data_IF_002796629945
#
_entry.id   IF_002796629945
#
_cell.length_a   1.000
_cell.length_b   1.000
_cell.length_c   1.000
_cell.angle_alpha   90.00
_cell.angle_beta   90.00
_cell.angle_gamma   90.00
#
_symmetry.space_group_name_H-M   'P 1'
#
loop_
_entity.id
_entity.type
_entity.pdbx_description
1 polymer ?
#
# COMPACT_ATOMS: atom_id res chain seq x y z
N UNK A 1 26.53 10.82 45.51
CA UNK A 1 25.23 12.09 46.63
C UNK A 1 23.99 11.94 45.17
N UNK A 2 22.59 11.49 46.71
CA UNK A 2 21.76 11.15 46.03
C UNK A 2 21.18 12.39 45.41
N UNK A 3 20.37 12.43 44.24
CA UNK A 3 18.93 11.61 43.85
C UNK A 3 18.36 11.72 42.40
N UNK A 4 17.86 10.30 41.77
CA UNK A 4 17.04 10.31 40.74
C UNK A 4 16.53 11.51 40.40
N UNK A 5 16.30 12.68 39.99
CA UNK A 5 15.17 13.50 39.57
C UNK A 5 14.35 12.44 38.90
N UNK A 6 12.97 12.83 39.45
CA UNK A 6 11.79 12.59 38.61
C UNK A 6 11.48 13.04 37.42
N UNK A 7 11.03 12.11 36.44
CA UNK A 7 10.37 12.78 35.49
C UNK A 7 9.60 14.26 35.25
N UNK A 8 9.05 14.18 36.56
CA UNK A 8 8.28 15.50 36.86
C UNK A 8 9.23 16.74 37.53
N UNK A 9 10.09 16.21 37.96
CA UNK A 9 11.15 17.48 38.69
C UNK A 9 12.24 17.71 37.40
N UNK A 10 12.47 16.56 36.73
CA UNK A 10 13.66 17.36 35.21
C UNK A 10 12.27 18.23 34.53
N UNK A 11 11.15 17.94 34.12
CA UNK A 11 10.08 18.46 33.37
C UNK A 11 9.81 19.87 33.58
N UNK A 12 10.00 20.25 35.17
CA UNK A 12 10.19 21.53 35.55
C UNK A 12 10.96 22.15 36.17
N UNK A 13 11.91 21.81 35.97
CA UNK A 13 13.24 22.81 35.63
C UNK A 13 13.45 22.65 34.08
N UNK A 14 13.30 22.01 33.57
CA UNK A 14 12.98 22.12 32.17
C UNK A 14 12.16 23.12 31.33
N UNK A 15 11.03 23.48 32.25
CA UNK A 15 10.00 24.41 31.98
C UNK A 15 10.66 25.88 33.01
N UNK A 16 11.07 25.80 34.17
CA UNK A 16 11.56 26.85 34.55
C UNK A 16 12.84 27.58 34.29
N UNK A 17 13.46 26.39 33.17
CA UNK A 17 14.82 27.23 32.71
C UNK A 17 14.45 28.18 31.42
N UNK A 18 12.72 28.00 30.58
CA UNK A 18 12.52 28.90 29.40
C UNK A 18 12.57 30.14 30.04
N UNK A 19 12.04 30.93 31.44
CA UNK A 19 11.77 31.71 32.44
C UNK A 19 12.71 32.58 32.45
N UNK A 20 13.84 31.64 33.49
CA UNK A 20 14.86 32.27 33.79
C UNK A 20 16.09 32.02 33.21
N UNK A 21 16.05 31.01 32.30
CA UNK A 21 17.76 30.77 31.64
C UNK A 21 18.41 29.31 32.00
N UNK A 22 19.19 28.90 31.50
CA UNK A 22 19.71 27.85 32.06
C UNK A 22 20.84 27.39 32.89
N UNK A 23 21.74 28.44 32.59
CA UNK A 23 22.81 28.63 33.67
C UNK A 23 22.26 28.88 35.23
N UNK A 24 21.06 29.59 35.16
CA UNK A 24 20.40 29.81 36.53
C UNK A 24 19.84 28.92 37.10
N UNK A 25 19.44 27.79 36.25
CA UNK A 25 18.63 27.48 36.79
C UNK A 25 19.03 25.34 36.68
N UNK A 26 20.20 25.66 36.05
CA UNK A 26 20.95 24.27 36.17
C UNK A 26 21.76 24.38 37.41
N UNK A 27 22.10 25.75 38.04
CA UNK A 27 22.55 26.16 38.98
C UNK A 27 21.81 25.55 40.14
N UNK A 28 20.21 26.48 40.18
CA UNK A 28 19.20 25.33 41.48
C UNK A 28 18.98 24.39 41.25
N UNK A 29 19.08 23.60 40.00
CA UNK A 29 18.89 22.40 39.90
C UNK A 29 20.20 21.29 40.52
N UNK A 30 21.32 22.18 40.83
CA UNK A 30 22.44 21.26 41.04
C UNK A 30 23.17 20.47 40.13
N UNK A 31 22.27 20.71 39.06
CA UNK A 31 23.33 20.10 37.55
C UNK A 31 24.16 20.60 36.50
N UNK A 32 24.89 20.09 36.08
CA UNK A 32 25.26 20.60 34.59
C UNK A 32 24.31 21.04 33.62
N UNK A 33 24.66 22.22 32.88
CA UNK A 33 24.05 23.29 31.71
C UNK A 33 23.56 22.53 30.80
N UNK A 34 24.55 21.43 30.21
CA UNK A 34 24.24 20.26 29.32
C UNK A 34 23.53 18.87 29.67
N UNK A 35 23.07 18.73 30.63
CA UNK A 35 22.21 17.78 31.55
C UNK A 35 20.99 18.77 31.67
N UNK A 36 20.79 19.67 32.27
CA UNK A 36 19.71 20.88 32.28
C UNK A 36 19.27 20.78 30.64
N UNK A 37 20.12 21.34 29.42
CA UNK A 37 19.62 20.67 27.93
C UNK A 37 19.04 20.01 27.60
N UNK A 38 19.40 18.73 28.24
CA UNK A 38 19.16 17.44 27.67
C UNK A 38 17.61 17.08 28.19
N UNK A 39 17.43 17.85 29.19
CA UNK A 39 16.15 17.21 29.78
C UNK A 39 15.18 18.63 29.18
N UNK A 40 15.72 19.50 28.58
CA UNK A 40 14.75 20.47 27.65
C UNK A 40 14.50 19.95 26.88
N UNK A 41 15.42 19.36 25.56
CA UNK A 41 15.08 18.57 24.55
C UNK A 41 14.12 16.81 24.63
N UNK A 42 14.38 16.23 25.56
CA UNK A 42 14.11 15.20 26.09
C UNK A 42 11.77 15.58 26.07
N UNK A 43 11.66 17.07 26.70
CA UNK A 43 10.33 17.63 26.98
C UNK A 43 10.05 18.47 26.37
N UNK A 44 10.99 18.74 25.24
CA UNK A 44 9.94 19.74 24.67
C UNK A 44 10.21 21.27 24.55
N UNK A 45 11.11 21.96 25.36
CA UNK A 45 11.69 23.00 25.53
C UNK A 45 12.39 23.97 24.61
N UNK A 46 13.11 23.13 23.72
CA UNK A 46 14.37 23.58 23.10
C UNK A 46 13.99 24.91 21.96
N UNK A 47 12.50 24.80 21.89
CA UNK A 47 11.92 25.61 20.71
C UNK A 47 11.78 27.03 20.89
N UNK A 48 11.85 27.67 22.72
CA UNK A 48 11.38 28.88 23.20
C UNK A 48 12.84 30.38 23.36
N UNK A 49 13.77 29.62 22.83
CA UNK A 49 14.85 30.52 22.91
C UNK A 49 15.05 31.68 21.71
N UNK A 50 14.54 31.20 20.64
CA UNK A 50 14.80 32.13 19.35
C UNK A 50 13.89 33.11 19.38
N UNK A 51 14.29 34.30 19.44
CA UNK A 51 13.51 35.74 19.08
C UNK A 51 12.63 35.98 18.03
N UNK A 52 11.36 36.50 18.18
CA UNK A 52 10.57 36.59 17.23
C UNK A 52 11.07 36.91 15.53
N UNK A 53 12.07 37.54 15.90
CA UNK A 53 13.14 38.02 14.79
C UNK A 53 13.62 36.75 14.13
N UNK A 54 14.75 36.13 14.72
CA UNK A 54 15.20 34.71 14.49
C UNK A 54 13.97 33.99 13.85
N UNK A 55 12.79 33.84 14.53
CA UNK A 55 12.10 32.53 14.06
C UNK A 55 11.16 33.05 12.99
N UNK A 56 11.19 34.49 12.73
CA UNK A 56 10.79 34.82 11.13
C UNK A 56 12.09 34.64 10.36
N UNK A 57 12.85 35.26 10.62
CA UNK A 57 14.25 34.82 9.72
C UNK A 57 14.19 33.75 9.38
N UNK A 58 14.19 32.63 9.95
CA UNK A 58 14.09 31.16 9.64
C UNK A 58 13.53 30.42 8.97
N UNK A 59 11.77 31.50 9.41
CA UNK A 59 10.57 31.28 8.13
C UNK A 59 10.96 31.64 6.85
N UNK A 60 11.37 32.67 6.68
CA UNK A 60 11.89 33.33 5.39
C UNK A 60 12.67 32.36 5.01
N UNK A 61 14.00 32.41 5.33
CA UNK A 61 14.65 31.44 4.54
C UNK A 61 14.59 29.77 4.30
N UNK A 62 13.83 29.59 4.98
CA UNK A 62 12.75 27.99 4.71
C UNK A 62 12.51 28.17 3.25
N UNK A 63 11.69 29.44 2.85
CA UNK A 63 11.40 29.62 1.79
C UNK A 63 12.33 29.35 0.22
N UNK A 64 13.12 29.36 0.81
CA UNK A 64 14.55 29.48 0.12
C UNK A 64 15.05 28.29 0.04
N UNK A 65 15.96 27.85 1.06
CA UNK A 65 16.48 26.76 0.89
C UNK A 65 15.66 25.05 1.29
N UNK A 66 14.65 25.34 1.84
CA UNK A 66 13.48 24.30 1.98
C UNK A 66 13.48 24.39 3.51
N UNK A 67 12.92 23.32 4.29
CA UNK A 67 11.90 23.44 5.51
C UNK A 67 13.43 22.19 6.26
N UNK A 68 13.69 21.30 5.68
CA UNK A 68 14.43 20.47 6.43
C UNK A 68 15.88 21.56 6.94
N UNK A 69 16.90 22.41 5.54
CA UNK A 69 17.89 22.81 5.77
C UNK A 69 17.47 23.99 6.41
N UNK A 70 16.61 24.78 6.74
CA UNK A 70 16.56 25.64 7.44
C UNK A 70 16.15 25.50 8.77
N UNK A 71 15.41 24.17 9.19
CA UNK A 71 15.47 23.49 10.47
C UNK A 71 16.53 23.00 11.06
N UNK A 72 17.90 22.36 10.38
CA UNK A 72 18.92 21.96 10.51
C UNK A 72 19.46 23.67 10.97
N UNK A 73 19.65 24.78 10.58
CA UNK A 73 20.65 25.91 10.05
C UNK A 73 19.72 26.48 12.13
N UNK A 74 18.75 26.27 12.19
CA UNK A 74 18.07 26.71 13.36
C UNK A 74 18.44 26.17 14.45
N UNK A 75 19.00 24.56 14.38
CA UNK A 75 19.15 23.83 15.16
C UNK A 75 17.59 23.52 16.02
N UNK A 76 16.58 23.22 15.29
CA UNK A 76 15.45 22.50 16.07
C UNK A 76 14.27 21.59 14.80
N UNK A 77 13.13 21.26 15.34
CA UNK A 77 12.55 20.22 14.83
C UNK A 77 12.18 21.09 13.86
N UNK A 78 11.92 20.47 12.03
CA UNK A 78 11.13 20.71 11.46
C UNK A 78 9.52 21.06 11.50
N UNK A 79 9.57 20.58 12.11
CA UNK A 79 7.70 21.15 12.90
C UNK A 79 7.35 22.43 13.19
N UNK A 80 9.02 22.82 14.01
CA UNK A 80 8.44 24.18 14.48
C UNK A 80 8.72 25.40 13.48
N UNK A 81 9.68 25.18 12.56
CA UNK A 81 9.95 25.69 11.45
C UNK A 81 8.26 25.97 10.30
N UNK A 82 7.45 24.82 10.79
CA UNK A 82 6.63 25.00 9.53
C UNK A 82 5.15 25.43 10.19
N UNK A 83 5.26 25.80 11.95
CA UNK A 83 4.65 26.48 12.96
C UNK A 83 5.35 27.78 12.85
N UNK A 84 6.12 28.10 12.91
CA UNK A 84 6.66 30.11 12.24
C UNK A 84 6.05 30.24 11.14
N UNK A 85 6.21 29.48 9.53
CA UNK A 85 5.78 29.77 8.86
C UNK A 85 4.12 30.08 8.59
N UNK A 86 3.46 29.11 9.49
CA UNK A 86 2.10 29.97 9.68
C UNK A 86 1.84 30.64 10.34
N UNK A 87 2.31 30.78 11.51
CA UNK A 87 2.64 32.40 12.30
C UNK A 87 3.05 33.69 12.07
N UNK A 88 3.72 33.72 10.83
CA UNK A 88 4.08 34.51 10.23
C UNK A 88 2.87 34.46 8.63
N UNK A 89 2.12 33.79 8.48
CA UNK A 89 1.70 34.03 7.51
C UNK A 89 2.50 33.48 5.56
N UNK A 90 3.46 32.51 5.73
CA UNK A 90 4.36 32.61 4.83
C UNK A 90 4.21 31.38 4.26
N UNK A 91 2.86 30.74 4.56
CA UNK A 91 2.54 29.18 4.30
C UNK A 91 1.89 29.46 3.04
N UNK A 92 2.12 28.58 1.90
CA UNK A 92 1.22 28.90 0.68
C UNK A 92 0.37 28.41 0.71
N UNK A 93 -1.20 29.34 0.01
CA UNK A 93 -2.47 28.72 -0.11
C UNK A 93 -2.36 27.68 -0.09
N UNK A 94 -3.18 26.73 0.93
CA UNK A 94 -3.42 25.43 -0.32
C UNK A 94 -4.54 25.47 -1.37
N UNK A 95 -4.95 26.53 -1.30
CA UNK A 95 -6.20 26.64 -2.49
C UNK A 95 -5.47 27.42 -3.32
N UNK A 96 -5.70 26.85 -4.79
CA UNK A 96 -5.23 27.09 -6.11
C UNK A 96 -6.00 28.29 -6.30
N UNK A 97 -5.48 29.21 -6.99
CA UNK A 97 -6.16 30.60 -7.05
C UNK A 97 -7.29 30.59 -7.89
N UNK A 98 -8.40 30.77 -7.15
CA UNK A 98 -9.27 31.39 -7.62
C UNK A 98 -10.01 31.52 -8.72
N UNK A 99 -9.07 32.56 -9.80
CA UNK A 99 -9.12 33.18 -11.27
C UNK A 99 -8.72 31.42 -12.04
N UNK A 100 -8.04 30.65 -11.37
CA UNK A 100 -7.86 29.23 -12.22
C UNK A 100 -9.28 28.21 -11.93
N UNK A 101 -9.44 28.49 -10.77
CA UNK A 101 -10.99 27.76 -10.02
C UNK A 101 -12.26 28.15 -11.11
N UNK A 102 -12.19 29.13 -11.53
CA UNK A 102 -13.27 29.50 -11.87
C UNK A 102 -13.19 29.07 -13.41
N UNK A 103 -11.76 29.54 -14.02
CA UNK A 103 -11.73 28.75 -15.16
C UNK A 103 -11.76 27.52 -15.69
N UNK A 104 -11.23 26.64 -14.23
CA UNK A 104 -11.30 25.35 -14.87
C UNK A 104 -12.84 24.56 -14.68
N UNK A 105 -14.18 25.84 -14.04
CA UNK A 105 -15.38 25.31 -13.75
C UNK A 105 -15.81 25.62 -14.85
N UNK A 106 -15.86 26.92 -15.42
CA UNK A 106 -16.18 26.73 -16.96
C UNK A 106 -15.42 26.09 -18.31
N UNK A 107 -14.86 25.81 -17.91
CA UNK A 107 -13.65 24.80 -19.12
C UNK A 107 -14.87 23.64 -18.82
N UNK A 108 -14.91 22.86 -17.65
CA UNK A 108 -15.48 21.89 -17.46
C UNK A 108 -16.93 21.57 -17.65
N UNK A 109 -17.60 22.67 -17.93
CA UNK A 109 -19.08 22.67 -18.75
C UNK A 109 -18.94 22.25 -20.31
N UNK A 110 -18.12 22.84 -20.35
CA UNK A 110 -17.26 22.96 -22.35
C UNK A 110 -16.76 21.54 -22.29
N UNK A 111 -15.99 20.88 -21.52
CA UNK A 111 -15.86 19.83 -22.41
C UNK A 111 -15.72 18.45 -21.37
N UNK A 112 -16.30 18.63 -20.31
CA UNK A 112 -16.66 17.68 -19.59
C UNK A 112 -15.28 17.99 -18.42
N UNK A 113 -16.02 17.63 -17.24
CA UNK A 113 -14.81 17.56 -15.80
C UNK A 113 -13.55 16.92 -15.91
N UNK A 114 -13.36 15.42 -16.67
CA UNK A 114 -12.40 14.93 -16.51
C UNK A 114 -11.26 15.41 -17.41
N UNK A 115 -11.93 16.17 -18.69
CA UNK A 115 -10.70 16.73 -19.82
C UNK A 115 -10.73 17.93 -19.03
N UNK A 116 -11.48 18.39 -17.93
CA UNK A 116 -11.24 20.13 -17.86
C UNK A 116 -10.25 19.80 -16.99
N UNK A 117 -9.95 18.62 -16.08
CA UNK A 117 -9.36 18.58 -14.59
C UNK A 117 -7.98 18.33 -15.29
N UNK A 118 -7.56 17.52 -16.31
CA UNK A 118 -6.60 16.97 -16.74
C UNK A 118 -5.69 18.76 -17.34
N UNK A 119 -6.24 19.31 -18.34
CA UNK A 119 -6.40 20.98 -18.33
C UNK A 119 -5.11 21.36 -17.63
N UNK A 120 -6.14 21.58 -16.50
CA UNK A 120 -5.98 22.54 -15.27
C UNK A 120 -4.87 21.68 -14.27
N UNK A 121 -4.03 20.40 -14.30
CA UNK A 121 -3.95 19.90 -13.61
C UNK A 121 -4.29 19.69 -12.41
N UNK A 122 -5.59 19.31 -12.09
CA UNK A 122 -6.26 19.62 -10.57
C UNK A 122 -6.26 17.80 -11.13
N UNK A 123 -7.16 17.26 -9.45
CA UNK A 123 -7.72 16.41 -9.79
C UNK A 123 -9.14 16.58 -10.11
N UNK A 124 -10.02 14.97 -10.67
CA UNK A 124 -11.46 15.13 -10.91
C UNK A 124 -12.44 15.62 -9.79
N UNK A 125 -12.03 14.53 -8.43
CA UNK A 125 -12.76 15.21 -6.96
C UNK A 125 -12.65 16.46 -6.81
N UNK A 126 -11.58 17.33 -7.10
CA UNK A 126 -11.23 18.65 -6.72
C UNK A 126 -12.09 19.38 -7.73
N UNK A 127 -12.02 19.06 -9.15
CA UNK A 127 -12.79 20.03 -9.83
C UNK A 127 -14.56 19.85 -9.87
N UNK A 128 -15.19 18.85 -9.50
CA UNK A 128 -16.24 18.38 -8.81
C UNK A 128 -17.10 19.09 -7.52
N UNK A 129 -15.74 19.56 -6.72
CA UNK A 129 -15.98 20.03 -5.23
C UNK A 129 -16.33 21.41 -5.99
N UNK A 130 -15.58 21.91 -6.64
CA UNK A 130 -15.57 23.40 -7.29
C UNK A 130 -16.67 23.67 -8.36
N UNK A 131 -17.40 22.86 -8.74
CA UNK A 131 -18.43 22.69 -9.86
C UNK A 131 -19.68 23.00 -8.41
N UNK A 132 -19.49 21.99 -7.51
CA UNK A 132 -21.07 21.84 -6.60
C UNK A 132 -20.57 23.56 -5.90
N UNK A 133 -19.96 24.03 -5.74
CA UNK A 133 -19.55 25.29 -5.34
C UNK A 133 -20.13 26.06 -5.77
N UNK A 134 -19.71 26.09 -7.13
CA UNK A 134 -19.89 27.68 -7.61
C UNK A 134 -21.45 27.05 -8.53
N UNK A 135 -22.28 26.12 -8.22
CA UNK A 135 -23.61 25.62 -8.20
C UNK A 135 -24.05 24.65 -9.59
N UNK A 136 -22.65 24.40 -10.56
CA UNK A 136 -22.71 24.09 -11.68
C UNK A 136 -23.05 22.88 -12.09
N UNK A 137 -24.18 22.04 -12.05
CA UNK A 137 -24.47 20.56 -12.17
C UNK A 137 -24.93 20.04 -13.45
N UNK A 138 -24.76 21.49 -14.89
CA UNK A 138 -24.56 21.07 -16.18
C UNK A 138 -23.83 19.90 -16.40
N UNK A 139 -23.89 18.87 -16.66
CA UNK A 139 -23.07 18.34 -17.77
C UNK A 139 -23.07 18.33 -19.11
N UNK A 140 -21.96 18.64 -19.44
CA UNK A 140 -21.85 18.96 -21.47
C UNK A 140 -22.92 17.92 -22.11
N UNK A 141 -24.16 18.67 -23.06
CA UNK A 141 -24.40 17.39 -23.68
C UNK A 141 -23.63 16.90 -24.53
N UNK A 142 -24.67 15.94 -24.47
CA UNK A 142 -24.04 14.18 -25.09
C UNK A 142 -23.14 15.00 -26.25
N UNK A 143 -22.28 14.61 -26.76
CA UNK A 143 -21.73 14.92 -28.05
C UNK A 143 -22.59 14.69 -29.49
N UNK A 144 -22.36 15.72 -30.56
CA UNK A 144 -23.18 15.58 -31.26
C UNK A 144 -22.26 14.37 -32.12
N UNK A 145 -23.60 13.98 -33.71
CA UNK A 145 -23.21 12.72 -34.21
C UNK A 145 -21.73 13.12 -35.53
N UNK A 146 -21.68 14.31 -35.58
CA UNK A 146 -19.97 14.69 -35.79
C UNK A 146 -19.14 14.65 -34.88
N UNK A 147 -19.17 14.94 -33.69
CA UNK A 147 -17.96 15.04 -32.64
C UNK A 147 -18.14 13.70 -32.35
N UNK A 148 -19.04 12.82 -32.57
CA UNK A 148 -18.40 11.68 -31.78
C UNK A 148 -17.44 10.88 -32.82
N UNK A 149 -17.99 11.35 -34.29
CA UNK A 149 -17.17 11.28 -35.55
C UNK A 149 -15.69 11.42 -35.19
N UNK A 150 -15.63 12.74 -34.85
CA UNK A 150 -13.85 13.28 -35.14
C UNK A 150 -13.29 12.52 -33.79
N UNK A 151 -13.89 12.54 -32.45
CA UNK A 151 -13.10 11.72 -31.78
C UNK A 151 -13.18 9.99 -31.93
N UNK A 152 -14.00 9.03 -32.64
CA UNK A 152 -13.78 8.08 -33.25
C UNK A 152 -12.24 8.05 -34.26
N UNK A 153 -12.39 8.87 -34.87
CA UNK A 153 -11.42 9.15 -36.18
C UNK A 153 -9.73 9.83 -35.32
N UNK A 154 -9.59 10.27 -34.54
CA UNK A 154 -9.00 10.17 -33.67
C UNK A 154 -7.95 9.42 -33.14
N UNK A 155 -8.83 8.72 -32.49
CA UNK A 155 -8.54 7.66 -31.73
C UNK A 155 -7.71 6.68 -32.26
N UNK A 156 -7.81 7.17 -33.13
CA UNK A 156 -6.81 6.05 -34.84
C UNK A 156 -5.54 6.56 -34.74
N UNK A 157 -5.47 7.92 -34.24
CA UNK A 157 -4.12 9.05 -34.42
C UNK A 157 -3.57 8.56 -32.41
N UNK A 158 -4.77 8.81 -31.50
CA UNK A 158 -3.78 9.11 -30.30
C UNK A 158 -3.90 7.87 -29.40
N UNK A 159 -4.73 6.70 -29.93
CA UNK A 159 -4.98 5.52 -29.04
C UNK A 159 -6.60 6.04 -28.08
N UNK A 160 -6.93 4.92 -28.06
CA UNK A 160 -9.20 4.65 -27.55
C UNK A 160 -8.80 5.65 -26.25
N UNK A 161 -7.77 5.21 -25.12
CA UNK A 161 -7.72 5.92 -23.86
C UNK A 161 -8.02 7.40 -23.82
N UNK A 162 -6.75 7.93 -24.60
CA UNK A 162 -6.39 9.35 -25.00
C UNK A 162 -7.50 9.66 -26.01
N UNK A 163 -8.12 9.81 -26.75
CA UNK A 163 -9.39 9.96 -27.10
C UNK A 163 -10.77 9.98 -26.40
N UNK A 164 -10.39 8.93 -25.36
CA UNK A 164 -11.88 8.70 -24.52
C UNK A 164 -11.85 10.18 -23.87
N UNK A 165 -10.47 10.23 -23.07
CA UNK A 165 -10.72 11.39 -22.02
C UNK A 165 -10.53 12.53 -22.84
N UNK A 166 -10.16 12.76 -23.86
CA UNK A 166 -10.65 13.89 -24.49
C UNK A 166 -12.25 14.29 -25.21
N UNK A 167 -12.61 13.00 -25.02
CA UNK A 167 -14.20 13.18 -25.30
C UNK A 167 -15.01 13.23 -24.31
N UNK A 168 -14.61 12.99 -23.28
CA UNK A 168 -14.62 13.16 -21.32
C UNK A 168 -15.54 11.70 -21.27
N UNK A 169 -15.58 10.54 -22.18
CA UNK A 169 -16.44 9.46 -22.10
C UNK A 169 -15.38 8.13 -21.60
N UNK A 170 -15.96 7.25 -21.76
CA UNK A 170 -15.35 5.80 -21.20
C UNK A 170 -14.67 5.67 -22.59
N UNK A 171 -13.57 4.63 -22.52
CA UNK A 171 -12.99 3.94 -23.60
C UNK A 171 -14.06 3.44 -24.53
N UNK A 172 -14.85 2.42 -24.16
CA UNK A 172 -15.74 1.56 -24.19
C UNK A 172 -16.75 2.49 -25.23
N UNK A 173 -17.16 3.56 -25.05
CA UNK A 173 -17.99 4.54 -25.74
C UNK A 173 -17.29 4.68 -27.21
N UNK A 174 -15.47 4.84 -26.98
CA UNK A 174 -15.01 4.81 -28.37
C UNK A 174 -14.88 3.76 -29.47
N UNK A 175 -15.35 3.06 -28.77
CA UNK A 175 -15.56 1.41 -29.81
C UNK A 175 -16.83 1.35 -29.96
N UNK A 176 -17.63 1.96 -29.82
CA UNK A 176 -19.25 2.04 -29.54
C UNK A 176 -19.30 2.86 -31.18
N UNK A 177 -18.97 3.87 -30.95
CA UNK A 177 -18.91 5.10 -31.80
C UNK A 177 -18.01 4.98 -32.99
N UNK A 178 -16.95 4.30 -33.07
CA UNK A 178 -15.87 3.54 -34.52
C UNK A 178 -16.95 2.33 -35.07
N UNK A 179 -17.71 1.17 -34.25
CA UNK A 179 -18.66 0.58 -34.87
C UNK A 179 -20.04 1.55 -35.40
N UNK A 180 -20.76 2.20 -34.56
CA UNK A 180 -21.56 2.88 -35.48
C UNK A 180 -21.46 3.44 -36.65
N UNK A 181 -20.05 4.10 -36.92
CA UNK A 181 -19.45 4.91 -38.11
C UNK A 181 -19.19 4.11 -38.90
N UNK A 182 -18.67 2.96 -39.19
CA UNK A 182 -18.34 2.00 -39.60
C UNK A 182 -16.77 1.86 -39.80
N UNK A 183 -16.11 2.89 -39.21
CA UNK A 183 -14.44 2.60 -38.27
C UNK A 183 -14.50 1.54 -37.97
N UNK A 184 -14.28 0.32 -38.49
CA UNK A 184 -13.78 -0.79 -37.81
C UNK A 184 -12.26 -0.42 -37.89
N UNK A 185 -11.78 -1.03 -36.49
CA UNK A 185 -10.05 -0.78 -36.63
C UNK A 185 -9.72 -1.79 -37.56
N UNK A 186 -9.11 -1.78 -38.71
CA UNK A 186 -8.20 -2.44 -39.84
C UNK A 186 -7.47 -3.13 -37.89
N UNK A 187 -7.77 -4.49 -37.97
CA UNK A 187 -7.27 -4.70 -37.12
C UNK A 187 -5.68 -5.26 -38.30
N UNK A 188 -4.55 -4.76 -38.04
CA UNK A 188 -3.38 -5.00 -38.51
C UNK A 188 -3.48 -6.66 -38.84
N UNK A 189 -3.36 -6.75 -40.29
CA UNK A 189 -3.54 -8.04 -40.19
C UNK A 189 -2.15 -9.07 -40.34
N UNK A 190 -1.89 -9.27 -39.14
CA UNK A 190 -0.35 -9.71 -38.55
C UNK A 190 -0.19 -11.27 -39.47
N UNK A 191 0.97 -10.83 -39.94
CA UNK A 191 1.11 -12.19 -40.74
C UNK A 191 1.41 -13.20 -39.77
N UNK A 192 1.25 -14.61 -40.35
CA UNK A 192 2.12 -15.74 -39.25
C UNK A 192 3.58 -15.18 -38.78
N UNK A 193 4.43 -14.86 -39.19
CA UNK A 193 5.40 -14.28 -39.15
C UNK A 193 5.42 -13.08 -37.74
N UNK A 194 4.89 -12.35 -37.41
CA UNK A 194 4.72 -11.29 -37.13
C UNK A 194 3.81 -11.79 -35.60
N UNK A 195 2.69 -12.50 -35.43
CA UNK A 195 2.23 -13.29 -34.35
C UNK A 195 3.46 -14.26 -33.86
N UNK A 196 4.09 -14.75 -34.38
CA UNK A 196 4.96 -15.77 -34.21
C UNK A 196 6.37 -14.83 -33.34
N UNK A 197 6.55 -13.45 -34.02
CA UNK A 197 7.70 -12.97 -33.69
C UNK A 197 6.84 -12.11 -31.87
N UNK A 198 5.72 -11.76 -32.02
CA UNK A 198 5.63 -11.64 -30.52
C UNK A 198 5.31 -12.14 -29.56
N UNK A 199 4.54 -13.54 -29.97
CA UNK A 199 4.55 -14.74 -29.34
C UNK A 199 5.65 -15.25 -28.65
N UNK A 200 6.85 -14.70 -29.24
CA UNK A 200 8.34 -15.37 -28.79
C UNK A 200 8.62 -14.94 -27.91
N UNK A 201 8.77 -13.17 -28.31
CA UNK A 201 8.89 -12.20 -27.75
C UNK A 201 8.64 -11.79 -26.30
N UNK A 202 7.25 -12.26 -25.71
CA UNK A 202 6.81 -12.64 -24.66
C UNK A 202 7.52 -13.69 -23.58
N UNK A 203 8.59 -14.06 -23.79
CA UNK A 203 9.00 -14.79 -22.85
C UNK A 203 10.59 -14.14 -22.26
N UNK A 204 10.76 -12.55 -23.17
CA UNK A 204 12.07 -11.83 -22.62
C UNK A 204 10.96 -10.83 -21.94
N UNK A 205 9.48 -10.06 -22.74
CA UNK A 205 9.07 -9.06 -21.98
C UNK A 205 7.60 -9.74 -21.39
N UNK A 206 7.51 -9.09 -20.45
CA UNK A 206 6.05 -9.56 -19.55
C UNK A 206 5.05 -9.15 -21.32
N UNK A 207 3.70 -10.46 -20.95
CA UNK A 207 2.99 -10.12 -21.43
C UNK A 207 2.36 -9.33 -21.77
N UNK A 208 1.89 -8.15 -21.02
CA UNK A 208 1.31 -6.99 -21.11
C UNK A 208 2.03 -5.81 -21.52
N UNK A 209 3.24 -6.01 -21.75
CA UNK A 209 4.58 -5.02 -22.36
C UNK A 209 4.14 -5.59 -24.06
N UNK A 210 4.23 -6.82 -24.12
CA UNK A 210 4.28 -7.24 -25.71
C UNK A 210 3.15 -7.02 -25.88
N UNK A 211 1.88 -7.11 -25.34
CA UNK A 211 0.85 -6.83 -26.14
C UNK A 211 0.44 -5.12 -26.30
N UNK A 212 0.81 -4.49 -25.34
CA UNK A 212 1.31 -3.01 -25.95
C UNK A 212 2.17 -2.84 -27.14
N UNK A 213 3.26 -3.30 -27.34
CA UNK A 213 3.78 -3.33 -28.41
C UNK A 213 3.37 -3.74 -29.80
N UNK A 214 2.77 -5.10 -29.59
CA UNK A 214 1.97 -5.25 -30.99
C UNK A 214 0.47 -4.96 -30.90
N UNK A 215 0.27 -3.66 -30.01
CA UNK A 215 -1.27 -2.98 -29.86
C UNK A 215 -2.20 -3.69 -30.30
N UNK A 216 -2.01 -4.92 -29.63
CA UNK A 216 -3.36 -6.28 -28.79
C UNK A 216 -3.32 -6.03 -27.34
N UNK A 217 -4.58 -7.27 -27.08
CA UNK A 217 -4.50 -7.41 -25.93
C UNK A 217 -3.78 -8.39 -25.09
N UNK A 218 -3.71 -8.63 -23.59
CA UNK A 218 -2.82 -9.43 -23.21
C UNK A 218 -2.99 -11.20 -23.86
N UNK A 219 -4.50 -11.44 -23.78
CA UNK A 219 -5.44 -12.43 -24.10
C UNK A 219 -4.93 -13.12 -25.44
N UNK A 220 -4.98 -11.86 -26.33
CA UNK A 220 -4.37 -12.45 -27.69
C UNK A 220 -2.78 -13.03 -28.03
N UNK A 221 -1.82 -12.26 -27.19
CA UNK A 221 -0.55 -12.71 -27.27
C UNK A 221 -0.54 -14.70 -26.47
N UNK A 222 -1.35 -14.17 -25.39
CA UNK A 222 -1.62 -15.41 -25.07
C UNK A 222 -2.34 -16.94 -25.95
N UNK A 223 -2.93 -16.31 -27.10
CA UNK A 223 -3.41 -17.10 -28.14
C UNK A 223 -2.72 -17.19 -29.07
N UNK A 224 -1.88 -16.56 -29.23
CA UNK A 224 -0.44 -17.00 -30.39
C UNK A 224 0.24 -17.38 -29.99
N UNK A 225 0.64 -17.24 -28.57
CA UNK A 225 1.35 -18.49 -27.34
C UNK A 225 1.16 -19.80 -27.83
N UNK A 226 -0.31 -19.77 -27.98
CA UNK A 226 -0.91 -21.21 -27.46
C UNK A 226 -1.21 -21.66 -29.48
N UNK A 227 -1.32 -21.17 -30.61
CA UNK A 227 -1.39 -21.40 -31.53
C UNK A 227 0.16 -22.07 -32.01
N UNK A 228 1.15 -21.53 -31.94
CA UNK A 228 2.52 -21.73 -31.93
C UNK A 228 3.11 -22.75 -30.30
N UNK A 229 2.55 -23.23 -30.25
CA UNK A 229 2.75 -24.89 -29.05
C UNK A 229 3.64 -23.59 -27.78
N UNK A 230 4.15 -22.57 -27.63
CA UNK A 230 4.58 -21.87 -26.61
C UNK A 230 4.52 -21.62 -25.26
N UNK A 231 2.93 -22.09 -24.83
CA UNK A 231 2.79 -22.12 -23.34
C UNK A 231 3.28 -23.66 -23.24
N UNK A 232 3.47 -23.96 -22.32
CA UNK A 232 3.44 -25.31 -21.47
C UNK A 232 2.25 -25.81 -20.76
N UNK A 233 2.04 -26.83 -21.44
CA UNK A 233 0.59 -27.40 -21.43
C UNK A 233 0.49 -27.84 -19.70
N UNK A 234 -0.52 -27.14 -19.19
CA UNK A 234 -0.64 -27.57 -18.10
C UNK A 234 -1.09 -29.15 -17.58
N UNK A 235 -0.37 -29.72 -17.24
CA UNK A 235 -1.32 -31.25 -16.92
C UNK A 235 -2.75 -31.41 -16.39
N UNK A 236 -3.50 -31.72 -17.41
CA UNK A 236 -4.48 -31.83 -16.90
C UNK A 236 -4.38 -32.57 -15.62
N UNK A 237 -5.29 -31.84 -14.90
CA UNK A 237 -5.89 -32.35 -13.34
C UNK A 237 -6.16 -33.70 -13.47
N UNK A 238 -5.84 -34.67 -12.34
CA UNK A 238 -6.06 -35.50 -11.94
C UNK A 238 -7.73 -35.43 -11.87
N UNK A 239 -8.83 -36.76 -12.47
CA UNK A 239 -10.48 -37.07 -12.73
C UNK A 239 -10.32 -37.66 -11.52
N UNK A 240 -11.23 -37.47 -10.61
CA UNK A 240 -11.09 -37.67 -9.22
C UNK A 240 -13.12 -38.10 -9.59
N UNK A 241 -13.22 -39.33 -9.59
CA UNK A 241 -14.42 -39.84 -8.93
C UNK A 241 -15.39 -39.33 -7.83
N UNK A 242 -16.76 -39.31 -7.63
CA UNK A 242 -17.53 -38.61 -6.82
C UNK A 242 -17.13 -39.27 -5.40
N UNK A 243 -16.56 -40.51 -5.36
CA UNK A 243 -15.95 -41.28 -3.95
C UNK A 243 -14.99 -40.53 -3.89
N UNK A 244 -13.93 -40.40 -4.63
CA UNK A 244 -12.54 -39.70 -4.03
C UNK A 244 -12.93 -38.53 -3.78
N UNK A 245 -13.52 -37.77 -4.43
CA UNK A 245 -13.75 -36.01 -4.01
C UNK A 245 -14.18 -36.25 -2.63
N UNK A 246 -15.27 -37.18 -2.25
CA UNK A 246 -16.16 -37.04 -1.27
C UNK A 246 -15.12 -37.49 0.02
N UNK A 247 -14.05 -38.71 -0.16
CA UNK A 247 -12.90 -38.84 0.45
C UNK A 247 -12.14 -38.04 1.15
N UNK A 248 -11.36 -37.12 0.05
CA UNK A 248 -10.93 -36.18 0.35
C UNK A 248 -11.39 -34.21 0.92
N UNK A 249 -12.73 -34.68 0.57
CA UNK A 249 -13.28 -33.30 1.39
C UNK A 249 -13.52 -33.67 3.10
N UNK A 250 -13.94 -35.22 2.85
CA UNK A 250 -13.90 -35.61 4.62
C UNK A 250 -12.62 -35.54 5.16
N UNK A 251 -11.41 -35.75 4.42
CA UNK A 251 -9.83 -35.80 4.65
C UNK A 251 -9.94 -34.41 5.20
N UNK A 252 -9.69 -33.73 4.26
CA UNK A 252 -9.67 -31.81 4.68
C UNK A 252 -10.53 -31.48 6.09
N UNK A 253 -11.62 -31.85 6.22
CA UNK A 253 -12.08 -31.82 7.97
C UNK A 253 -11.38 -32.50 8.60
N UNK A 254 -10.27 -33.47 8.84
CA UNK A 254 -9.45 -33.98 9.54
C UNK A 254 -8.08 -33.23 9.89
N UNK A 255 -7.54 -32.65 8.77
CA UNK A 255 -6.34 -32.66 8.79
C UNK A 255 -6.01 -31.15 8.22
N UNK A 256 -6.96 -30.34 7.34
CA UNK A 256 -7.71 -28.79 6.53
C UNK A 256 -7.42 -29.32 5.28
N UNK A 257 -7.87 -27.88 4.28
CA UNK A 257 -7.83 -28.21 2.97
C UNK A 257 -6.20 -28.19 2.61
N UNK A 258 -5.41 -27.44 3.10
CA UNK A 258 -4.31 -27.13 2.04
C UNK A 258 -3.53 -29.22 2.13
N UNK A 259 -3.42 -29.56 3.46
CA UNK A 259 -2.79 -31.30 3.46
C UNK A 259 -3.67 -31.99 2.76
N UNK A 260 -5.15 -32.30 2.36
CA UNK A 260 -5.87 -32.85 2.10
C UNK A 260 -5.98 -32.21 0.35
N UNK A 261 -5.40 -30.73 0.26
CA UNK A 261 -5.32 -30.91 -1.01
C UNK A 261 -3.78 -31.60 -1.85
N UNK A 262 -2.74 -31.34 -0.94
CA UNK A 262 -1.65 -31.81 -1.29
C UNK A 262 -1.27 -33.58 -1.49
N UNK A 263 -2.23 -34.14 -0.46
CA UNK A 263 -2.28 -35.82 -0.70
C UNK A 263 -3.13 -36.24 -1.96
N UNK A 264 -4.06 -35.00 -2.22
CA UNK A 264 -5.31 -35.42 -3.52
C UNK A 264 -4.44 -34.44 -4.81
N UNK A 265 -3.03 -34.18 -5.04
CA UNK A 265 -2.42 -33.86 -5.89
C UNK A 265 -3.28 -31.80 -6.64
N UNK A 266 -3.77 -31.84 -6.02
CA UNK A 266 -4.81 -30.33 -6.55
C UNK A 266 -4.31 -28.86 -5.99
N UNK A 267 -5.12 -28.07 -6.40
CA UNK A 267 -4.75 -26.73 -5.55
C UNK A 267 -5.98 -26.92 -4.26
N UNK A 268 -5.88 -26.38 -3.14
CA UNK A 268 -6.96 -26.24 -2.52
C UNK A 268 -7.52 -25.47 -2.57
N UNK A 269 -8.53 -24.89 -3.39
CA UNK A 269 -9.60 -23.89 -3.99
C UNK A 269 -10.69 -25.76 -4.29
N UNK A 270 -10.05 -26.47 -5.24
CA UNK A 270 -10.86 -27.72 -5.44
C UNK A 270 -10.98 -28.05 -4.17
N UNK A 271 -10.42 -28.58 -3.18
CA UNK A 271 -11.12 -29.46 -1.59
C UNK A 271 -11.88 -28.73 -1.27
N UNK A 272 -11.69 -27.11 -1.38
CA UNK A 272 -13.14 -26.05 -0.73
C UNK A 272 -14.30 -26.29 -1.47
N UNK A 273 -14.33 -26.25 -3.00
CA UNK A 273 -15.18 -26.90 -4.05
C UNK A 273 -15.77 -27.69 -3.64
N UNK A 274 -15.11 -28.94 -3.57
CA UNK A 274 -16.04 -30.52 -2.82
C UNK A 274 -16.29 -30.53 -1.89
N UNK A 275 -15.78 -29.93 -0.75
CA UNK A 275 -16.56 -29.66 0.39
C UNK A 275 -18.01 -29.03 0.67
N UNK A 276 -18.22 -27.89 -0.31
CA UNK A 276 -19.24 -27.37 -0.63
C UNK A 276 -20.00 -28.86 -1.49
N UNK A 277 -19.81 -29.06 -2.39
CA UNK A 277 -20.33 -30.29 -3.17
C UNK A 277 -20.97 -31.33 -2.45
N UNK A 278 -20.33 -31.64 -1.43
CA UNK A 278 -20.82 -32.95 -0.40
C UNK A 278 -21.65 -32.26 1.26
N UNK A 279 -22.17 -30.88 1.14
CA UNK A 279 -22.30 -30.46 2.49
C UNK A 279 -21.49 -30.20 3.53
N UNK A 280 -20.39 -30.71 3.40
CA UNK A 280 -19.09 -30.56 4.17
C UNK A 280 -18.59 -29.51 4.79
N UNK A 281 -19.13 -28.40 4.56
CA UNK A 281 -18.94 -26.77 4.16
C UNK A 281 -18.96 -26.42 5.88
N UNK A 282 -19.81 -26.98 6.95
CA UNK A 282 -19.59 -26.52 8.34
C UNK A 282 -18.32 -26.21 8.56
N UNK A 283 -18.31 -24.87 8.74
CA UNK A 283 -16.72 -24.57 9.34
C UNK A 283 -16.55 -25.62 10.88
N UNK A 284 -15.23 -26.21 10.64
CA UNK A 284 -14.36 -26.81 11.58
C UNK A 284 -15.84 -27.37 13.13
N UNK A 285 -15.41 -28.46 13.04
CA UNK A 285 -15.65 -29.02 14.58
C UNK A 285 -15.71 -28.10 16.06
N UNK A 286 -16.10 -28.11 16.93
CA UNK A 286 -15.70 -27.28 18.01
C UNK A 286 -14.18 -27.53 18.71
N UNK A 287 -13.92 -28.96 18.76
CA UNK A 287 -12.66 -29.02 19.03
C UNK A 287 -11.60 -28.89 17.94
N UNK A 288 -11.82 -28.93 16.38
CA UNK A 288 -11.29 -28.22 15.36
C UNK A 288 -10.49 -26.79 15.55
N UNK A 289 -11.53 -26.31 15.54
CA UNK A 289 -11.31 -25.00 15.70
C UNK A 289 -10.62 -24.52 17.07
N UNK A 290 -10.93 -25.06 18.03
CA UNK A 290 -10.09 -25.44 19.26
C UNK A 290 -8.53 -25.45 19.30
N UNK A 291 -8.27 -26.58 18.20
CA UNK A 291 -7.13 -27.41 18.07
C UNK A 291 -6.15 -26.17 16.93
N UNK A 292 -7.22 -25.64 16.20
CA UNK A 292 -6.26 -24.27 15.77
C UNK A 292 -6.52 -23.38 16.40
N UNK A 293 -6.97 -22.98 17.17
CA UNK A 293 -6.33 -21.54 17.70
C UNK A 293 -5.69 -21.99 18.34
N UNK A 294 -5.40 -23.00 19.65
CA UNK A 294 -3.92 -22.98 20.08
C UNK A 294 -2.69 -23.44 19.07
N UNK A 295 -2.81 -24.20 18.19
CA UNK A 295 -2.25 -24.23 16.82
C UNK A 295 -1.33 -22.83 16.65
N UNK A 296 -2.44 -22.19 16.74
CA UNK A 296 -1.82 -20.60 15.73
C UNK A 296 -0.63 -19.82 17.35
N UNK A 297 -0.96 -20.18 18.38
CA UNK A 297 0.17 -19.53 19.26
C UNK A 297 0.99 -20.08 18.84
N UNK A 298 1.40 -21.43 18.64
CA UNK A 298 2.65 -22.59 18.26
C UNK A 298 3.41 -21.53 17.07
N UNK A 299 3.02 -22.14 16.07
CA UNK A 299 3.60 -21.35 14.77
C UNK A 299 2.73 -20.36 13.76
N UNK A 300 2.30 -19.35 14.86
CA UNK A 300 1.44 -17.96 14.18
C UNK A 300 0.15 -18.37 13.65
N UNK A 301 -0.33 -16.85 13.47
CA UNK A 301 -1.30 -16.95 12.93
C UNK A 301 -1.83 -17.07 11.19
N UNK A 302 -1.21 -17.00 10.37
CA UNK A 302 -0.91 -16.76 8.83
C UNK A 302 -0.40 -18.38 9.01
N UNK A 303 0.37 -19.31 9.88
CA UNK A 303 0.70 -20.47 9.02
C UNK A 303 -0.80 -21.53 9.82
N UNK A 304 -0.94 -21.16 10.79
CA UNK A 304 -2.44 -21.84 11.58
C UNK A 304 -3.38 -21.85 10.28
N UNK A 305 -3.82 -20.54 10.11
CA UNK A 305 -4.97 -19.98 8.81
C UNK A 305 -4.31 -20.90 7.73
N UNK A 306 -3.39 -21.06 6.91
CA UNK A 306 -3.50 -21.24 6.19
C UNK A 306 -3.61 -22.97 6.18
N UNK A 307 -2.95 -23.53 7.42
CA UNK A 307 -3.16 -25.19 7.76
C UNK A 307 -4.30 -25.63 7.53
N UNK A 308 -5.06 -24.51 8.40
CA UNK A 308 -6.53 -24.48 8.38
C UNK A 308 -7.36 -24.54 7.19
N UNK A 309 -6.87 -23.59 6.54
CA UNK A 309 -7.45 -23.55 5.07
C UNK A 309 -8.86 -22.32 5.40
N UNK A 310 -8.46 -21.42 6.17
CA UNK A 310 -9.14 -20.72 6.53
C UNK A 310 -8.71 -19.20 6.35
N UNK A 311 -9.64 -17.89 6.47
CA UNK A 311 -9.14 -16.98 6.47
C UNK A 311 -8.68 -16.51 7.88
N UNK A 312 -7.20 -15.39 8.11
CA UNK A 312 -6.66 -14.82 9.05
C UNK A 312 -7.77 -14.40 10.20
N UNK A 313 -8.52 -13.85 9.83
CA UNK A 313 -9.89 -13.63 10.09
C UNK A 313 -10.60 -14.31 11.16
N UNK A 314 -11.00 -15.29 9.57
CA UNK A 314 -11.32 -16.92 10.74
C UNK A 314 -10.85 -17.00 12.02
N UNK A 315 -9.17 -17.63 12.25
CA UNK A 315 -8.26 -17.82 13.09
C UNK A 315 -8.45 -16.63 13.93
N UNK A 316 -8.26 -15.14 14.00
CA UNK A 316 -8.54 -14.57 15.26
C UNK A 316 -9.90 -14.80 15.85
N UNK A 317 -11.04 -15.24 15.08
CA UNK A 317 -11.96 -15.35 15.68
C UNK A 317 -12.04 -16.72 16.32
N UNK A 318 -11.58 -17.48 16.14
CA UNK A 318 -11.49 -19.19 16.80
C UNK A 318 -10.60 -18.74 18.16
N UNK A 319 -9.56 -17.94 17.92
CA UNK A 319 -8.61 -17.42 18.97
C UNK A 319 -9.43 -16.88 19.83
N UNK A 320 -10.39 -16.10 20.03
CA UNK A 320 -10.79 -15.02 20.52
C UNK A 320 -12.46 -16.21 21.20
N UNK A 321 -12.74 -16.98 20.68
CA UNK A 321 -13.85 -17.97 21.33
C UNK A 321 -13.18 -19.12 22.24
N UNK A 322 -11.90 -19.19 22.27
CA UNK A 322 -11.13 -20.60 23.33
C UNK A 322 -10.43 -19.42 23.51
N UNK A 323 -10.49 -18.37 24.38
CA UNK A 323 -9.21 -17.57 25.05
C UNK A 323 -7.96 -17.53 24.68
N UNK A 324 -7.23 -17.97 23.61
CA UNK A 324 -5.54 -17.40 23.26
C UNK A 324 -5.17 -16.21 22.95
N UNK A 325 -4.96 -15.80 24.38
CA UNK A 325 -4.45 -14.50 24.69
C UNK A 325 -3.32 -13.41 23.93
N UNK A 326 -2.12 -14.81 23.08
CA UNK A 326 -1.27 -13.96 22.68
C UNK A 326 -1.83 -13.07 21.98
N UNK A 327 -0.92 -11.76 21.83
CA UNK A 327 -1.33 -10.67 21.03
C UNK A 327 -0.93 -11.05 19.39
N UNK A 328 -1.80 -10.87 17.95
CA UNK A 328 -2.09 -11.33 16.93
C UNK A 328 -0.77 -10.21 16.35
N UNK A 329 -0.19 -9.66 16.68
CA UNK A 329 0.44 -8.72 16.47
C UNK A 329 2.15 -9.51 16.50
N UNK A 330 2.20 -10.25 17.33
CA UNK A 330 3.11 -11.20 17.60
C UNK A 330 3.76 -12.13 17.00
N UNK A 331 4.97 -11.93 15.78
CA UNK A 331 5.27 -12.67 14.89
C UNK A 331 6.32 -14.03 16.21
N UNK A 332 5.49 -15.27 15.62
CA UNK A 332 5.65 -16.75 16.78
C UNK A 332 6.71 -16.99 15.76
N UNK A 333 8.13 -17.51 16.41
CA UNK A 333 9.08 -18.18 15.43
C UNK A 333 9.28 -19.49 15.68
N UNK A 334 9.42 -20.59 14.80
CA UNK A 334 9.38 -21.65 15.06
C UNK A 334 10.94 -22.30 15.57
N UNK A 335 11.02 -23.22 16.52
CA UNK A 335 11.93 -24.16 17.32
C UNK A 335 13.50 -23.86 16.17
N UNK A 336 13.11 -24.18 14.95
CA UNK A 336 13.59 -24.31 14.18
C UNK A 336 14.45 -22.84 13.58
N UNK A 337 14.09 -22.25 12.84
CA UNK A 337 13.80 -20.70 13.36
C UNK A 337 14.45 -19.72 13.80
N UNK A 338 14.36 -20.13 15.31
CA UNK A 338 14.92 -19.87 16.38
C UNK A 338 16.87 -20.33 16.53
N UNK A 339 16.77 -21.56 16.37
CA UNK A 339 17.99 -22.54 16.15
C UNK A 339 18.92 -21.39 15.32
N UNK A 340 18.29 -21.82 13.93
CA UNK A 340 18.76 -20.99 12.60
C UNK A 340 19.09 -19.56 13.10
N UNK A 341 18.69 -18.76 13.47
CA UNK A 341 18.78 -17.34 13.84
C UNK A 341 20.18 -17.70 15.06
N UNK A 342 20.20 -18.29 16.29
CA UNK A 342 21.02 -18.54 16.95
C UNK A 342 22.67 -18.99 16.52
N UNK A 343 22.38 -19.81 15.64
CA UNK A 343 23.49 -20.30 14.82
C UNK A 343 24.28 -18.78 13.50
N UNK A 344 23.73 -18.17 13.03
CA UNK A 344 23.65 -17.07 12.21
C UNK A 344 23.97 -15.98 13.56
N UNK A 345 23.60 -15.41 14.65
CA UNK A 345 24.14 -14.85 15.01
C UNK A 345 25.87 -14.91 15.60
N UNK A 346 25.43 -15.85 16.19
CA UNK A 346 27.37 -16.89 16.61
C UNK A 346 28.25 -16.27 15.68
N UNK A 347 27.81 -16.68 13.96
CA UNK A 347 28.50 -16.39 12.85
C UNK A 347 29.10 -15.19 12.70
N UNK A 348 27.96 -14.42 12.44
CA UNK A 348 28.15 -12.55 12.08
C UNK A 348 27.71 -11.62 13.21
N UNK A 349 27.42 -12.09 13.90
CA UNK A 349 27.05 -11.28 15.48
C UNK A 349 25.47 -11.23 15.37
N UNK A 350 24.86 -10.48 16.22
CA UNK A 350 23.46 -10.35 16.77
C UNK A 350 22.62 -8.81 15.35
N UNK A 351 23.66 -8.00 15.61
CA UNK A 351 23.08 -6.85 14.64
C UNK A 351 22.94 -7.47 13.22
N UNK A 352 24.12 -7.91 12.23
CA UNK A 352 24.39 -8.30 11.23
C UNK A 352 23.04 -9.28 10.87
N UNK A 353 23.20 -10.49 11.83
CA UNK A 353 21.69 -11.07 11.85
C UNK A 353 20.00 -11.04 12.13
N UNK A 354 20.03 -9.89 12.88
CA UNK A 354 19.08 -9.18 12.88
C UNK A 354 17.87 -8.10 11.51
N UNK A 355 19.27 -7.56 10.94
CA UNK A 355 19.15 -7.21 9.81
C UNK A 355 18.91 -8.15 8.73
N UNK A 356 19.44 -9.26 8.19
CA UNK A 356 19.45 -10.45 7.41
C UNK A 356 18.18 -10.90 7.84
N UNK A 357 17.85 -11.11 9.01
CA UNK A 357 16.67 -12.05 8.80
C UNK A 357 15.08 -11.28 9.34
N UNK A 358 15.51 -10.00 9.74
CA UNK A 358 14.37 -9.27 10.01
C UNK A 358 14.10 -9.18 10.95
N UNK A 359 14.67 -10.01 11.96
CA UNK A 359 14.18 -10.13 13.29
C UNK A 359 14.36 -8.54 14.64
N UNK A 360 13.73 -8.64 15.49
CA UNK A 360 14.28 -7.67 16.37
C UNK A 360 15.84 -8.02 17.12
N UNK A 361 16.36 -6.99 17.56
CA UNK A 361 17.61 -7.33 18.05
C UNK A 361 17.47 -7.83 19.56
N UNK A 362 16.21 -7.16 20.54
CA UNK A 362 15.66 -7.13 21.63
C UNK A 362 15.32 -8.74 21.95
N UNK A 363 14.89 -9.31 20.75
CA UNK A 363 14.62 -10.96 20.90
C UNK A 363 15.46 -12.00 20.21
N UNK A 364 16.63 -11.55 19.73
CA UNK A 364 17.53 -12.42 19.34
C UNK A 364 18.11 -12.69 20.65
N UNK A 365 18.69 -11.43 21.06
CA UNK A 365 19.24 -11.59 22.75
C UNK A 365 18.50 -11.53 23.59
N UNK A 366 17.61 -12.24 23.62
CA UNK A 366 16.13 -12.93 24.87
C UNK A 366 16.76 -14.32 24.27
N UNK A 367 16.76 -14.69 23.18
CA UNK A 367 16.77 -16.12 23.10
C UNK A 367 18.46 -16.26 23.57
N UNK A 368 18.90 -15.98 23.13
CA UNK A 368 20.50 -16.01 23.18
C UNK A 368 20.87 -15.95 24.65
N UNK A 369 20.32 -15.28 25.87
CA UNK A 369 20.32 -15.40 26.76
C UNK A 369 19.46 -16.66 27.86
N UNK A 370 18.75 -17.30 27.31
CA UNK A 370 18.01 -18.45 27.52
C UNK A 370 18.65 -20.48 26.87
N UNK A 371 19.85 -19.84 25.83
CA UNK A 371 20.46 -20.97 25.90
C UNK A 371 21.27 -20.66 26.33
#
# INVERSE_FOLDING_TARGET
>A
MRSGYSDKDKRNFAKLSVELGVEEVARMAGVSPPVLSRWRLQFGFANRLLSEKDREKFARLSMEIGVPAAAEQAGVHQASVVSWRKEFGLSQPREKPAAMRRAAVKRSVLVGPTAAAREFGVSVPTLCRWRENEGVSELPSSPSDSERKKYAKLSFKVGIDEAASRAGVKPATIYTWRRKFGMRSEVPVFSVEDKLRFAKMADNLSHSETARLAGVTRATINTWRREFGLTKRLKKPPEYTAREKRRFARLAGEIGNKAAAEQAGVHHKRIVKWRKEFDLSAYASTEQRRRFAHLSAEVGLEQAADQAGVSTSTMVSWRAEFDVVDSPLKRHYTADEKKAALELCDEIGVQPASKQLGIPRATLYFWRRQR
#
